data_IF_259167358114
#
_entry.id   IF_259167358114
#
_cell.length_a   1.000
_cell.length_b   1.000
_cell.length_c   1.000
_cell.angle_alpha   90.00
_cell.angle_beta   90.00
_cell.angle_gamma   90.00
#
_symmetry.space_group_name_H-M   'P 1'
#
loop_
_entity.id
_entity.type
_entity.pdbx_description
1 polymer ?
#
# COMPACT_ATOMS: atom_id res chain seq x y z
N UNK A 1 -29.89 -10.41 -7.18
CA UNK A 1 -30.30 -10.09 -8.78
C UNK A 1 -28.79 -10.36 -9.59
N UNK A 2 -28.14 -11.38 -9.67
CA UNK A 2 -26.95 -11.51 -10.36
C UNK A 2 -26.86 -11.82 -11.67
N UNK A 3 -28.00 -11.91 -12.47
CA UNK A 3 -27.72 -12.54 -13.91
C UNK A 3 -28.99 -11.72 -14.89
N UNK A 4 -28.12 -10.52 -14.97
CA UNK A 4 -28.68 -9.54 -16.38
C UNK A 4 -27.84 -10.51 -17.43
N UNK A 5 -28.19 -10.83 -18.02
CA UNK A 5 -27.94 -11.75 -19.77
C UNK A 5 -26.55 -11.27 -20.12
N UNK A 6 -25.57 -11.15 -20.22
CA UNK A 6 -24.61 -10.69 -20.80
C UNK A 6 -24.53 -10.64 -22.18
N UNK A 7 -24.41 -10.43 -23.62
CA UNK A 7 -24.73 -10.29 -24.67
C UNK A 7 -23.61 -11.10 -25.23
N UNK A 8 -22.64 -10.61 -24.62
CA UNK A 8 -21.04 -10.99 -25.48
C UNK A 8 -20.87 -12.74 -24.90
N UNK A 9 -21.37 -13.32 -24.17
CA UNK A 9 -21.45 -14.42 -24.39
C UNK A 9 -22.33 -15.03 -24.88
N UNK A 10 -23.55 -14.85 -25.57
CA UNK A 10 -24.14 -15.49 -26.63
C UNK A 10 -23.82 -14.81 -27.99
N UNK A 11 -23.19 -13.62 -28.47
CA UNK A 11 -22.98 -13.64 -29.54
C UNK A 11 -20.97 -14.03 -29.71
N UNK A 12 -20.24 -14.41 -28.48
CA UNK A 12 -19.21 -15.23 -29.01
C UNK A 12 -19.64 -16.52 -29.13
N UNK A 13 -20.43 -17.57 -28.84
CA UNK A 13 -20.52 -18.35 -29.59
C UNK A 13 -21.48 -18.81 -29.93
N UNK A 14 -22.27 -18.04 -30.71
CA UNK A 14 -22.90 -17.80 -31.88
C UNK A 14 -21.75 -17.79 -32.98
N UNK A 15 -20.91 -17.06 -32.54
CA UNK A 15 -19.93 -16.45 -33.47
C UNK A 15 -18.16 -17.56 -33.79
N UNK A 16 -18.29 -18.23 -32.80
CA UNK A 16 -17.59 -19.62 -32.72
C UNK A 16 -18.52 -21.22 -33.58
N UNK A 17 -20.08 -20.64 -33.85
CA UNK A 17 -20.74 -21.71 -33.95
C UNK A 17 -20.30 -22.93 -35.70
N UNK A 18 -19.13 -21.92 -36.14
CA UNK A 18 -18.84 -22.49 -37.62
C UNK A 18 -17.61 -22.98 -37.69
N UNK A 19 -16.24 -22.39 -36.08
CA UNK A 19 -15.31 -22.61 -36.13
C UNK A 19 -14.73 -23.83 -34.92
N UNK A 20 -13.44 -24.56 -35.28
CA UNK A 20 -12.93 -25.93 -34.72
C UNK A 20 -13.29 -25.81 -33.32
N UNK A 21 -12.76 -26.66 -33.10
CA UNK A 21 -12.49 -27.13 -31.67
C UNK A 21 -11.83 -26.05 -30.63
N UNK A 22 -10.37 -26.08 -31.02
CA UNK A 22 -9.38 -25.30 -30.82
C UNK A 22 -9.76 -23.81 -31.04
N UNK A 23 -10.34 -23.43 -31.36
CA UNK A 23 -10.27 -22.05 -31.77
C UNK A 23 -12.10 -21.39 -30.71
N UNK A 24 -12.91 -22.44 -30.83
CA UNK A 24 -13.81 -22.35 -29.96
C UNK A 24 -13.40 -22.20 -28.18
N UNK A 25 -12.37 -22.94 -28.00
CA UNK A 25 -11.67 -22.78 -26.46
C UNK A 25 -11.50 -21.77 -26.26
N UNK A 26 -10.22 -21.29 -27.36
CA UNK A 26 -9.59 -20.37 -26.83
C UNK A 26 -10.29 -19.27 -26.76
N UNK A 27 -11.63 -18.59 -27.67
CA UNK A 27 -12.67 -17.60 -27.60
C UNK A 27 -13.22 -17.80 -26.49
N UNK A 28 -13.92 -19.14 -25.99
CA UNK A 28 -14.51 -18.86 -24.50
C UNK A 28 -13.33 -18.49 -23.28
N UNK A 29 -11.94 -19.15 -23.43
CA UNK A 29 -10.92 -18.78 -22.56
C UNK A 29 -10.82 -17.48 -22.49
N UNK A 30 -10.72 -16.73 -23.66
CA UNK A 30 -10.14 -15.38 -23.65
C UNK A 30 -11.54 -14.60 -23.00
N UNK A 31 -12.86 -14.89 -23.55
CA UNK A 31 -13.99 -14.48 -22.51
C UNK A 31 -13.99 -14.44 -20.84
N UNK A 32 -13.76 -15.46 -20.49
CA UNK A 32 -13.55 -16.20 -19.15
C UNK A 32 -12.69 -15.45 -18.66
N UNK A 33 -10.96 -15.00 -19.42
CA UNK A 33 -10.00 -14.79 -19.04
C UNK A 33 -9.49 -13.33 -19.32
N UNK A 34 -11.08 -12.19 -19.76
CA UNK A 34 -11.65 -11.06 -19.41
C UNK A 34 -12.34 -11.01 -18.01
N UNK A 35 -11.89 -11.53 -17.10
CA UNK A 35 -11.20 -11.58 -15.33
C UNK A 35 -10.63 -10.15 -15.96
N UNK A 36 -11.62 -8.98 -15.81
CA UNK A 36 -11.04 -7.80 -15.17
C UNK A 36 -10.83 -8.00 -13.95
N UNK A 37 -9.36 -7.69 -13.71
CA UNK A 37 -9.03 -7.68 -12.30
C UNK A 37 -10.41 -6.70 -11.49
N UNK A 38 -11.11 -7.30 -10.89
CA UNK A 38 -12.17 -6.04 -10.58
C UNK A 38 -11.63 -4.88 -9.61
N UNK A 39 -10.43 -4.72 -8.84
CA UNK A 39 -9.99 -3.83 -8.31
C UNK A 39 -8.42 -4.29 -8.41
N UNK A 40 -7.32 -2.49 -8.53
CA UNK A 40 -6.19 -2.40 -8.04
C UNK A 40 -5.92 -3.12 -6.67
N UNK A 41 -4.87 -3.51 -5.85
CA UNK A 41 -3.92 -3.56 -4.88
C UNK A 41 -3.20 -2.36 -4.62
N UNK A 42 -3.66 -1.19 -4.01
CA UNK A 42 -2.49 0.03 -3.92
C UNK A 42 -2.72 -0.17 -2.42
N UNK A 43 -0.91 0.53 -2.53
CA UNK A 43 -0.35 0.81 -1.10
C UNK A 43 0.13 2.33 -1.38
N UNK A 44 -0.77 3.50 -0.08
CA UNK A 44 -0.44 4.03 0.02
C UNK A 44 0.96 4.10 1.38
N UNK A 45 1.92 4.81 0.95
CA UNK A 45 3.13 4.92 2.11
C UNK A 45 3.38 6.70 2.14
N UNK A 46 3.21 6.77 3.28
CA UNK A 46 3.13 8.25 4.00
C UNK A 46 3.89 8.78 5.17
N UNK A 47 3.78 10.08 5.34
CA UNK A 47 4.23 10.58 6.88
C UNK A 47 2.84 10.76 7.29
N UNK A 48 1.61 11.18 6.82
CA UNK A 48 0.86 11.68 7.71
C UNK A 48 -0.47 10.98 7.10
N UNK A 49 -1.56 10.59 8.28
CA UNK A 49 -2.79 10.11 7.88
C UNK A 49 -3.78 10.53 8.63
N UNK A 50 -5.22 11.44 8.52
CA UNK A 50 -5.76 11.92 9.20
C UNK A 50 -7.09 10.95 9.71
N UNK A 51 -7.35 10.94 11.29
CA UNK A 51 -7.19 11.72 12.39
C UNK A 51 -6.21 11.64 12.79
N UNK A 52 -5.45 10.63 12.59
CA UNK A 52 -4.44 9.96 13.87
C UNK A 52 -2.64 10.81 13.60
N UNK A 53 -2.31 11.49 12.56
CA UNK A 53 -1.03 12.07 12.64
C UNK A 53 -1.57 13.17 11.34
N UNK A 54 -1.87 14.10 11.88
CA UNK A 54 -2.22 15.46 11.03
C UNK A 54 -1.71 16.73 11.62
N UNK A 55 -0.33 17.14 10.32
CA UNK A 55 -0.16 18.41 10.52
C UNK A 55 -0.37 19.38 9.08
N UNK A 56 -0.82 18.95 8.62
CA UNK A 56 -1.28 19.85 7.15
C UNK A 56 -2.63 19.37 6.61
N UNK A 57 -2.89 19.69 5.16
CA UNK A 57 -4.02 19.19 4.57
C UNK A 57 -3.65 17.39 3.79
N UNK A 58 -1.97 17.03 3.90
CA UNK A 58 -1.23 15.93 3.40
C UNK A 58 -2.69 14.42 3.91
N UNK A 59 -2.89 14.35 5.11
CA UNK A 59 -2.94 13.38 6.24
C UNK A 59 -4.85 13.26 5.84
N UNK A 60 -5.50 14.54 4.90
CA UNK A 60 -6.59 14.22 4.20
C UNK A 60 -6.74 13.82 3.27
N UNK A 61 -5.96 14.11 2.28
CA UNK A 61 -5.67 13.94 1.33
C UNK A 61 -5.19 12.34 1.18
N UNK A 62 -4.79 11.51 2.12
CA UNK A 62 -4.54 10.38 2.23
C UNK A 62 -5.89 9.37 2.67
N UNK A 63 -6.15 10.17 3.59
CA UNK A 63 -7.66 9.39 3.90
C UNK A 63 -8.53 9.42 2.63
N UNK A 64 -8.91 10.36 2.26
CA UNK A 64 -9.71 11.20 1.18
C UNK A 64 -9.42 10.36 -0.18
N UNK A 65 -8.41 10.09 -0.15
CA UNK A 65 -7.92 9.38 -2.15
C UNK A 65 -8.14 7.97 -1.20
N UNK A 66 -7.62 7.13 -0.25
CA UNK A 66 -7.82 5.82 0.10
C UNK A 66 -9.28 5.30 0.19
N UNK A 67 -10.26 6.38 0.94
CA UNK A 67 -12.04 5.57 0.91
C UNK A 67 -12.39 6.07 -0.39
N UNK A 68 -12.13 7.28 -1.43
CA UNK A 68 -12.24 7.04 -2.51
C UNK A 68 -12.27 5.33 -3.63
N UNK A 69 -10.69 5.31 -3.38
CA UNK A 69 -10.14 4.37 -4.23
C UNK A 69 -10.74 2.86 -4.19
N UNK A 70 -11.10 2.94 -2.57
CA UNK A 70 -11.70 1.64 -1.61
C UNK A 70 -13.34 1.38 -2.51
N UNK A 71 -14.51 3.03 -2.20
CA UNK A 71 -15.27 2.68 -3.16
C UNK A 71 -15.36 2.54 -4.60
N UNK A 72 -14.30 2.88 -5.02
CA UNK A 72 -14.29 1.99 -6.68
C UNK A 72 -14.08 1.23 -6.93
N UNK A 73 -13.91 0.08 -5.35
CA UNK A 73 -13.41 -1.77 -5.45
C UNK A 73 -12.00 -1.76 -5.67
N UNK A 74 -11.36 -1.37 -5.10
CA UNK A 74 -9.77 -0.88 -4.92
C UNK A 74 -9.32 -1.67 -3.77
N UNK A 75 -8.38 -2.86 -3.54
CA UNK A 75 -7.71 -2.89 -2.32
C UNK A 75 -6.96 -1.92 -2.04
N UNK A 76 -7.10 -0.87 -0.57
CA UNK A 76 -6.22 0.36 -0.35
C UNK A 76 -5.85 -0.17 0.81
N UNK A 77 -4.30 -0.08 1.29
CA UNK A 77 -3.65 -0.32 2.39
C UNK A 77 -3.01 0.70 2.49
N UNK A 78 -2.63 1.30 3.74
CA UNK A 78 -1.92 1.95 4.26
C UNK A 78 -0.18 2.30 5.34
N UNK A 79 0.61 2.59 4.95
CA UNK A 79 2.25 2.34 5.53
C UNK A 79 2.38 3.86 6.24
N UNK A 80 2.32 4.09 7.52
CA UNK A 80 2.65 4.75 8.35
C UNK A 80 3.95 4.71 9.16
N UNK A 81 4.71 5.67 9.63
CA UNK A 81 5.63 5.49 10.77
C UNK A 81 4.48 5.52 12.14
N UNK A 82 5.27 4.28 12.74
CA UNK A 82 4.44 4.90 14.24
C UNK A 82 5.08 5.89 15.00
N UNK A 83 4.88 7.21 15.15
CA UNK A 83 4.96 8.04 15.75
C UNK A 83 4.74 8.12 17.79
N UNK A 84 5.62 8.41 18.52
CA UNK A 84 5.00 8.79 20.09
C UNK A 84 4.18 9.55 19.86
N UNK A 85 3.47 10.40 19.36
CA UNK A 85 2.80 11.23 19.11
C UNK A 85 1.26 11.53 18.44
N UNK A 86 0.79 10.12 17.61
CA UNK A 86 0.19 9.64 17.02
C UNK A 86 -1.27 9.53 18.08
N UNK A 87 -2.40 9.88 17.73
CA UNK A 87 -3.69 9.79 18.27
C UNK A 87 -4.16 8.14 18.05
N UNK A 88 -3.69 7.36 19.20
CA UNK A 88 -3.78 5.86 19.11
C UNK A 88 -5.11 5.66 19.61
N UNK A 89 -6.09 6.12 20.46
CA UNK A 89 -7.01 5.96 20.54
C UNK A 89 -8.24 5.83 19.39
N UNK A 90 -7.47 6.63 18.32
CA UNK A 90 -8.47 6.86 16.85
C UNK A 90 -8.13 5.49 16.14
N UNK A 91 -6.89 4.83 15.99
CA UNK A 91 -6.72 3.14 15.56
C UNK A 91 -7.84 2.30 16.42
N UNK A 92 -8.62 1.90 15.19
CA UNK A 92 -9.29 0.22 15.46
C UNK A 92 -8.71 -0.68 15.71
N UNK A 93 -8.77 -1.73 16.30
CA UNK A 93 -7.82 -2.72 16.80
C UNK A 93 -6.49 -2.99 16.54
N UNK A 94 -6.20 -1.65 17.03
CA UNK A 94 -4.83 -1.84 17.17
C UNK A 94 -4.02 -2.63 17.63
N UNK A 95 -2.65 -3.47 17.13
CA UNK A 95 -2.49 -4.86 17.68
C UNK A 95 -0.90 -4.74 17.45
N UNK A 96 0.26 -5.07 17.79
CA UNK A 96 1.73 -5.58 17.21
C UNK A 96 1.10 -6.70 16.83
N UNK A 97 2.09 -7.08 15.34
CA UNK A 97 2.08 -8.63 15.07
C UNK A 97 3.02 -9.09 15.69
N UNK A 98 3.17 -10.45 15.75
CA UNK A 98 4.28 -11.68 16.50
C UNK A 98 5.13 -11.37 15.30
N UNK A 99 5.79 -10.36 14.42
CA UNK A 99 6.92 -10.60 13.36
C UNK A 99 7.93 -9.05 13.54
N UNK A 100 8.68 -10.06 13.67
CA UNK A 100 10.22 -8.58 13.89
C UNK A 100 10.47 -8.69 12.27
N UNK A 101 10.65 -7.72 11.45
CA UNK A 101 11.70 -7.17 10.27
C UNK A 101 12.90 -6.55 10.64
N UNK A 102 13.62 -7.18 9.96
CA UNK A 102 15.15 -6.23 9.85
C UNK A 102 15.16 -5.56 8.49
N UNK A 103 15.74 -4.53 8.66
CA UNK A 103 15.93 -3.74 7.53
C UNK A 103 17.44 -2.98 8.01
N UNK A 104 18.25 -2.84 6.64
CA UNK A 104 20.04 -2.68 6.60
C UNK A 104 19.38 -1.14 6.55
N UNK A 105 20.30 0.04 6.73
CA UNK A 105 20.67 1.23 7.11
C UNK A 105 21.83 1.53 7.77
N UNK A 106 22.52 2.20 7.08
CA UNK A 106 23.90 2.91 7.63
C UNK A 106 25.02 1.88 8.14
N UNK A 107 24.97 0.75 7.44
CA UNK A 107 25.96 -0.38 7.26
C UNK A 107 25.38 -1.59 8.44
N UNK A 108 24.52 -1.42 9.14
CA UNK A 108 24.00 -1.97 10.53
C UNK A 108 22.42 -2.24 9.65
N UNK A 109 21.81 -3.50 10.56
CA UNK A 109 20.54 -3.98 10.21
C UNK A 109 20.01 -3.56 11.68
N UNK A 110 18.84 -2.99 11.59
CA UNK A 110 17.93 -2.81 12.28
C UNK A 110 16.47 -3.65 12.58
N UNK A 111 16.18 -3.38 13.52
CA UNK A 111 14.83 -4.33 13.80
C UNK A 111 13.81 -3.23 13.69
N UNK A 112 12.39 -4.31 13.09
CA UNK A 112 11.38 -3.27 13.37
C UNK A 112 10.35 -4.05 13.54
N UNK A 113 9.29 -3.72 14.84
CA UNK A 113 8.42 -3.53 15.32
C UNK A 113 6.80 -3.10 14.19
N UNK A 114 6.26 -4.27 14.28
CA UNK A 114 5.02 -4.23 12.62
C UNK A 114 3.71 -4.08 13.94
N UNK A 115 3.12 -2.89 13.61
CA UNK A 115 1.66 -2.92 14.20
C UNK A 115 0.47 -2.66 13.24
N UNK A 116 -0.64 -3.15 13.67
CA UNK A 116 -1.80 -3.13 12.33
C UNK A 116 -3.05 -2.24 12.96
N UNK A 117 -3.87 -1.76 12.48
CA UNK A 117 -5.19 -1.23 12.83
C UNK A 117 -5.95 -0.55 11.58
N UNK A 118 -6.75 -0.06 11.88
CA UNK A 118 -8.18 0.23 10.41
C UNK A 118 -7.85 1.67 11.42
N UNK A 119 -7.65 2.49 10.49
CA UNK A 119 -8.25 4.03 10.66
C UNK A 119 -9.08 4.47 9.30
N UNK A 120 -9.97 5.09 9.53
CA UNK A 120 -11.87 5.65 9.21
C UNK A 120 -11.95 4.73 8.09
N UNK A 121 -11.44 3.14 8.40
CA UNK A 121 -12.16 1.81 7.42
C UNK A 121 -11.11 1.62 6.84
N UNK A 122 -9.87 2.24 6.81
CA UNK A 122 -8.64 1.39 5.68
C UNK A 122 -7.70 0.97 6.45
N UNK A 123 -7.20 -0.23 6.12
CA UNK A 123 -5.88 -0.96 6.97
C UNK A 123 -4.89 -0.18 6.60
N UNK A 124 -4.23 -0.28 7.48
CA UNK A 124 -3.25 0.44 8.27
C UNK A 124 -1.82 -0.29 9.05
N UNK A 125 -0.64 0.18 8.44
CA UNK A 125 0.52 -0.70 9.00
C UNK A 125 1.66 0.43 9.75
N UNK A 126 1.75 0.14 10.56
CA UNK A 126 2.77 1.20 11.62
C UNK A 126 3.97 0.71 11.70
N UNK A 127 4.73 1.26 11.15
CA UNK A 127 6.06 0.83 11.11
C UNK A 127 7.14 1.11 12.55
N UNK A 128 7.60 1.28 13.60
CA UNK A 128 7.92 1.11 14.88
C UNK A 128 9.85 0.86 15.03
N UNK A 129 10.33 1.86 14.70
CA UNK A 129 12.47 1.41 14.17
C UNK A 129 12.62 1.23 16.02
N UNK A 130 13.10 0.05 15.81
CA UNK A 130 14.33 -0.35 16.96
C UNK A 130 15.58 0.29 17.03
N UNK A 131 16.14 1.63 16.31
CA UNK A 131 16.85 2.16 16.07
C UNK A 131 17.18 3.47 17.21
N UNK A 132 18.51 3.08 17.62
CA UNK A 132 19.14 4.41 18.78
C UNK A 132 19.48 5.59 18.86
N UNK A 133 18.91 6.34 17.56
CA UNK A 133 18.95 7.83 17.14
C UNK A 133 16.86 7.61 17.67
N UNK A 134 16.32 6.84 17.88
CA UNK A 134 14.62 6.97 18.11
C UNK A 134 13.90 7.79 17.07
N UNK A 135 14.29 7.17 16.20
CA UNK A 135 12.91 7.78 15.00
C UNK A 135 11.77 7.75 15.28
N UNK A 136 10.76 8.66 14.91
CA UNK A 136 9.82 8.56 15.28
C UNK A 136 9.75 8.52 17.05
N UNK A 137 10.20 8.66 17.70
CA UNK A 137 10.07 8.66 19.12
C UNK A 137 10.78 9.68 20.05
N UNK A 138 9.98 11.19 19.33
CA UNK A 138 10.60 12.74 19.52
C UNK A 138 8.88 13.44 20.06
N UNK A 139 7.75 13.31 19.68
CA UNK A 139 7.17 13.92 19.97
C UNK A 139 6.86 15.32 18.71
N UNK A 140 7.38 14.51 17.69
CA UNK A 140 7.07 15.75 16.33
C UNK A 140 7.34 14.41 15.40
N UNK A 141 6.03 15.19 14.35
CA UNK A 141 5.98 14.32 13.24
C UNK A 141 7.28 14.42 12.38
N UNK A 142 7.73 15.81 11.84
CA UNK A 142 8.75 15.90 11.25
C UNK A 142 9.29 17.19 11.60
N UNK A 143 10.51 17.63 11.46
CA UNK A 143 11.11 18.94 11.38
C UNK A 143 12.62 19.31 12.09
N UNK A 144 12.96 18.04 12.34
CA UNK A 144 14.22 17.05 13.14
C UNK A 144 15.44 17.82 11.34
N UNK A 145 16.40 17.58 12.65
CA UNK A 145 17.76 18.15 11.65
C UNK A 145 17.95 16.89 10.90
N UNK A 146 17.96 15.52 11.28
CA UNK A 146 17.85 14.44 10.87
C UNK A 146 17.08 13.75 10.35
N UNK A 147 15.49 14.67 9.95
CA UNK A 147 14.05 14.35 8.92
C UNK A 147 14.96 13.22 7.51
N UNK A 148 15.53 13.62 7.15
CA UNK A 148 16.46 12.70 5.81
C UNK A 148 16.74 11.36 6.28
N UNK A 149 17.53 11.39 7.38
CA UNK A 149 18.14 10.11 8.17
C UNK A 149 16.80 8.91 8.33
N UNK A 150 15.52 10.06 9.16
CA UNK A 150 14.58 9.06 9.42
C UNK A 150 13.64 8.58 8.72
N UNK A 151 13.28 8.98 7.21
CA UNK A 151 12.42 8.82 6.10
C UNK A 151 13.26 8.06 5.09
N UNK A 152 14.38 8.30 5.09
CA UNK A 152 14.92 7.15 4.76
C UNK A 152 15.32 5.62 5.10
N UNK A 153 15.57 5.84 6.18
CA UNK A 153 15.37 4.72 7.06
C UNK A 153 13.41 3.60 6.80
N UNK A 154 12.73 4.77 7.36
CA UNK A 154 11.28 4.37 6.88
C UNK A 154 11.06 3.74 5.88
N UNK A 155 11.07 4.59 4.73
CA UNK A 155 11.43 4.16 2.95
C UNK A 155 11.80 2.59 2.94
N UNK A 156 12.79 2.67 3.62
CA UNK A 156 13.88 1.27 3.09
C UNK A 156 12.75 -0.08 4.33
N UNK A 157 12.48 0.27 5.73
CA UNK A 157 11.33 -0.35 6.00
C UNK A 157 10.13 -1.03 5.64
N UNK A 158 9.72 0.39 5.17
CA UNK A 158 8.50 0.02 4.22
C UNK A 158 8.23 -1.30 3.37
N UNK A 159 9.87 -0.68 1.98
CA UNK A 159 9.85 -2.03 1.05
C UNK A 159 9.71 -3.31 2.14
N UNK A 160 10.79 -3.28 2.97
CA UNK A 160 11.25 -4.85 3.68
C UNK A 160 9.59 -5.20 3.94
N UNK A 161 9.20 -4.69 4.86
CA UNK A 161 7.42 -4.61 4.80
C UNK A 161 7.08 -5.22 3.88
N UNK A 162 6.61 -4.87 2.97
CA UNK A 162 6.10 -5.13 1.40
C UNK A 162 6.16 -6.34 1.49
N UNK A 163 7.81 -6.54 0.96
CA UNK A 163 8.69 -8.03 0.64
C UNK A 163 7.96 -9.26 1.65
N UNK A 164 8.49 -9.25 2.71
CA UNK A 164 8.71 -10.29 3.84
C UNK A 164 7.14 -10.56 4.02
N UNK A 165 6.00 -9.37 4.33
CA UNK A 165 4.96 -9.66 4.14
C UNK A 165 3.97 -10.51 2.62
N UNK A 166 4.89 -10.87 1.68
CA UNK A 166 4.36 -11.46 0.58
C UNK A 166 3.47 -10.44 -0.28
N UNK A 167 3.29 -9.14 0.06
CA UNK A 167 2.32 -8.13 -0.56
C UNK A 167 3.11 -7.99 -2.32
N UNK A 168 2.28 -8.19 -3.07
CA UNK A 168 2.10 -8.03 -4.50
C UNK A 168 1.38 -6.28 -4.75
N UNK A 169 1.69 -5.47 -4.45
CA UNK A 169 0.62 -4.16 -4.83
C UNK A 169 0.74 -4.00 -5.86
N UNK A 170 -0.52 -3.52 -6.99
CA UNK A 170 -0.04 -3.38 -8.71
C UNK A 170 0.70 -2.20 -8.97
N UNK A 171 0.30 -1.22 -7.49
CA UNK A 171 0.25 0.65 -7.06
C UNK A 171 0.76 0.73 -5.73
N UNK A 172 1.94 1.25 -5.99
CA UNK A 172 2.73 2.00 -4.71
C UNK A 172 2.50 3.61 -4.83
N UNK A 173 1.90 4.02 -3.73
CA UNK A 173 1.80 5.70 -4.11
C UNK A 173 2.75 6.26 -2.44
N UNK A 174 3.72 6.60 -3.24
CA UNK A 174 4.42 7.53 -2.38
C UNK A 174 4.20 8.92 -2.15
N UNK A 175 3.83 9.43 -0.66
CA UNK A 175 3.36 11.00 -0.56
C UNK A 175 4.61 11.47 0.12
N UNK A 176 4.25 12.89 -1.05
CA UNK A 176 5.87 13.59 -0.27
C UNK A 176 6.96 13.39 -0.62
N UNK A 177 8.25 13.98 -0.17
CA UNK A 177 10.05 13.86 0.13
C UNK A 177 9.89 13.13 1.25
N UNK A 178 9.27 12.61 2.36
CA UNK A 178 9.32 11.64 3.02
C UNK A 178 9.48 9.99 2.71
N UNK A 179 8.95 10.16 1.76
CA UNK A 179 9.12 8.67 0.97
C UNK A 179 9.37 8.53 -0.37
N UNK A 180 10.55 9.62 -0.65
CA UNK A 180 10.80 9.37 -2.37
C UNK A 180 12.25 8.34 -2.44
N UNK A 181 12.47 7.83 -1.34
CA UNK A 181 13.60 6.90 -1.17
C UNK A 181 12.80 5.95 -1.15
N UNK A 182 11.57 5.53 -1.10
CA UNK A 182 11.33 4.05 -1.87
C UNK A 182 10.77 4.01 -3.34
N UNK A 183 10.99 4.83 -3.89
CA UNK A 183 10.94 5.18 -5.41
C UNK A 183 12.80 4.68 -5.97
N UNK A 184 13.79 5.07 -5.36
CA UNK A 184 14.50 4.75 -5.98
C UNK A 184 15.14 3.34 -5.35
N UNK A 185 14.98 2.88 -4.04
CA UNK A 185 14.91 1.34 -3.47
C UNK A 185 14.52 0.47 -3.89
N UNK A 186 13.42 0.83 -4.65
CA UNK A 186 12.63 -0.44 -5.25
C UNK A 186 12.99 -1.15 -6.82
N UNK A 187 13.85 -1.09 -6.97
CA UNK A 187 14.37 -1.63 -8.22
C UNK A 187 14.80 -3.10 -8.04
N UNK A 188 15.03 -3.93 -6.70
CA UNK A 188 15.35 -4.94 -6.78
C UNK A 188 14.27 -5.82 -5.99
N UNK A 189 13.64 -5.40 -5.05
CA UNK A 189 12.02 -5.55 -4.50
C UNK A 189 11.10 -6.06 -5.34
N UNK A 190 10.65 -5.16 -5.86
CA UNK A 190 9.25 -5.17 -5.96
C UNK A 190 9.34 -4.91 -7.45
N UNK A 191 9.44 -5.98 -8.40
CA UNK A 191 9.61 -6.02 -9.90
C UNK A 191 8.36 -5.33 -11.09
N UNK A 192 7.42 -6.09 -10.58
CA UNK A 192 6.12 -5.97 -11.24
C UNK A 192 4.56 -4.91 -10.30
N UNK A 193 5.47 -3.86 -9.70
CA UNK A 193 4.18 -2.90 -9.08
C UNK A 193 4.80 -1.40 -9.98
N UNK A 194 3.69 -0.64 -10.22
CA UNK A 194 3.66 0.27 -10.82
C UNK A 194 4.24 1.33 -9.40
N UNK A 195 4.60 2.41 -10.13
CA UNK A 195 5.08 3.60 -8.26
C UNK A 195 4.54 5.01 -9.18
N UNK A 196 3.92 5.31 -8.20
CA UNK A 196 3.10 7.01 -8.47
C UNK A 196 4.07 7.78 -7.28
N UNK A 197 4.64 8.84 -7.33
CA UNK A 197 5.11 9.72 -6.71
C UNK A 197 4.15 11.10 -6.89
N UNK A 198 3.38 11.40 -5.44
CA UNK A 198 2.32 12.54 -5.50
C UNK A 198 3.45 13.79 -4.42
N UNK A 199 3.45 15.10 -5.29
CA UNK A 199 3.96 15.90 -3.99
C UNK A 199 2.86 16.83 -3.76
N UNK A 200 2.42 17.44 -2.85
CA UNK A 200 1.60 18.34 -2.69
C UNK A 200 2.47 19.67 -2.54
#
# INVERSE_FOLDING_TARGET
MAWKKDSRIRDAYLACESKGEHERLTTFLKLTYTSTRSGLHIIHIAAEMAPVAKVGGLGDVITGLGKALQRKGHLVEIVLPKYDCIQYDLIADLKALDVVIESYFDGQLFRNKIWVGTIEGLPAYLIEPHHPAKFFWRGTYYGEHDDFKQFSFFSRAALVLLYEAGKRPDIIHCHDWQTTLVVWTKSDLLKSCCLMVIDF
#
